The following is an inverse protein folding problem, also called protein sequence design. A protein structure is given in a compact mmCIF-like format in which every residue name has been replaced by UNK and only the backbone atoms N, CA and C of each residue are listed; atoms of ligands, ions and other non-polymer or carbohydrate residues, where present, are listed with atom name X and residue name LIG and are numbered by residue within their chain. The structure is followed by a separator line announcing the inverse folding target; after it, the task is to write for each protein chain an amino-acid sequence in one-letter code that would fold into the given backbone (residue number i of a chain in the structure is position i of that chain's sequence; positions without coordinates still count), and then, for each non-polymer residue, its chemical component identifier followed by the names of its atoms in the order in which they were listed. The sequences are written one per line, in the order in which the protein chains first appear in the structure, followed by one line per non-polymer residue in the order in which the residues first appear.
data_IF_792869731592
#
_entry.id   IF_792869731592
#
_cell.length_a   1.000
_cell.length_b   1.000
_cell.length_c   1.000
_cell.angle_alpha   90.00
_cell.angle_beta   90.00
_cell.angle_gamma   90.00
#
_symmetry.space_group_name_H-M   'P 1'
#
loop_
_entity.id
_entity.type
_entity.pdbx_description
1 polymer ?
#
# COMPACT_ATOMS: atom_id res chain seq x y z
N UNK A 1 3.59 8.07 -2.15
CA UNK A 1 3.37 7.89 -3.66
C UNK A 1 3.85 9.43 -4.71
N UNK A 2 3.88 10.60 -4.33
CA UNK A 2 3.73 11.72 -5.25
C UNK A 2 5.21 11.86 -5.66
N UNK A 3 6.32 11.80 -5.43
CA UNK A 3 7.69 11.80 -5.88
C UNK A 3 8.34 10.15 -6.78
N UNK A 4 7.20 9.04 -6.71
CA UNK A 4 7.68 8.09 -7.20
C UNK A 4 7.08 7.29 -7.98
N UNK A 5 5.80 7.56 -7.75
CA UNK A 5 4.91 6.79 -9.17
C UNK A 5 4.05 5.88 -8.26
N UNK A 6 2.50 5.66 -9.03
CA UNK A 6 1.71 4.85 -8.52
C UNK A 6 1.73 3.28 -9.14
N UNK A 7 1.04 2.37 -8.69
CA UNK A 7 0.13 1.16 -9.84
C UNK A 7 -0.89 1.76 -10.68
N UNK A 8 -0.54 1.22 -11.71
CA UNK A 8 -1.75 1.38 -13.15
C UNK A 8 -2.83 0.34 -12.99
N UNK A 9 -3.83 0.03 -12.43
CA UNK A 9 -4.92 -0.50 -11.98
C UNK A 9 -5.68 -0.80 -13.25
N UNK A 10 -5.44 0.67 -13.98
CA UNK A 10 -6.81 0.71 -14.95
C UNK A 10 -6.91 -0.92 -16.03
N UNK A 11 -6.29 -1.52 -16.34
CA UNK A 11 -6.37 -2.58 -17.51
C UNK A 11 -6.97 -3.66 -16.43
N UNK A 12 -7.52 -3.56 -15.18
CA UNK A 12 -8.17 -4.14 -14.10
C UNK A 12 -9.58 -3.57 -13.91
N UNK A 13 -9.66 -2.48 -14.72
CA UNK A 13 -10.88 -1.59 -14.64
C UNK A 13 -10.88 -1.52 -12.84
N UNK A 14 -9.80 -0.63 -12.24
CA UNK A 14 -9.99 -0.61 -10.88
C UNK A 14 -8.88 0.34 -10.42
N UNK A 15 -9.07 1.17 -9.36
CA UNK A 15 -8.27 2.40 -8.87
C UNK A 15 -7.66 1.94 -7.56
N UNK A 16 -5.73 2.63 -7.46
CA UNK A 16 -5.92 2.67 -6.21
C UNK A 16 -6.24 3.60 -5.79
N UNK A 17 -6.41 2.87 -4.46
CA UNK A 17 -6.55 4.11 -3.00
C UNK A 17 -5.53 4.70 -2.53
N UNK A 18 -5.68 5.84 -2.03
CA UNK A 18 -4.37 6.54 -1.31
C UNK A 18 -4.68 6.74 -0.08
N UNK A 19 -4.13 6.25 1.08
CA UNK A 19 -4.06 6.60 2.38
C UNK A 19 -2.75 5.94 3.06
N UNK A 20 -2.10 7.14 4.17
CA UNK A 20 -0.76 7.07 4.71
C UNK A 20 -1.11 6.26 6.31
N UNK A 21 -0.74 5.21 6.34
CA UNK A 21 -0.09 4.99 7.74
C UNK A 21 0.53 5.69 8.19
N UNK A 22 0.89 6.73 7.66
CA UNK A 22 2.40 7.13 8.87
C UNK A 22 2.78 8.32 7.54
N UNK A 23 2.40 9.27 8.23
CA UNK A 23 2.39 10.77 7.15
C UNK A 23 3.44 11.70 6.35
N UNK A 24 3.47 12.04 5.74
CA UNK A 24 4.75 12.31 5.33
C UNK A 24 4.63 14.02 4.76
N UNK A 25 5.01 15.09 5.97
CA UNK A 25 6.95 14.63 6.00
C UNK A 25 7.16 14.76 7.30
N UNK A 26 6.57 14.60 8.24
CA UNK A 26 6.78 14.22 9.72
C UNK A 26 6.75 13.12 10.29
N UNK A 27 6.69 12.12 9.65
CA UNK A 27 7.03 10.91 9.52
C UNK A 27 6.16 9.85 11.06
N UNK A 28 5.04 10.82 11.19
CA UNK A 28 4.21 10.60 12.22
C UNK A 28 3.25 9.68 11.86
N UNK A 29 2.50 8.65 12.98
CA UNK A 29 1.62 7.90 12.66
C UNK A 29 0.28 8.64 12.36
N UNK A 30 -1.06 8.29 11.54
CA UNK A 30 -2.00 8.79 11.12
C UNK A 30 -3.10 8.47 12.16
N UNK A 31 -3.97 9.08 12.48
CA UNK A 31 -4.78 8.87 13.36
C UNK A 31 -6.25 8.63 13.03
N UNK A 32 -6.34 9.08 11.65
CA UNK A 32 -7.19 8.55 10.66
C UNK A 32 -7.33 8.00 9.92
N UNK A 33 -5.98 6.63 9.61
CA UNK A 33 -5.30 5.83 8.76
C UNK A 33 -7.01 4.27 8.93
N UNK A 34 -7.10 3.81 10.13
CA UNK A 34 -8.37 3.22 10.15
C UNK A 34 -10.06 3.45 9.81
N UNK A 35 -9.84 4.40 9.68
CA UNK A 35 -11.79 5.66 9.61
C UNK A 35 -11.46 5.52 8.25
N UNK A 36 -10.51 6.18 7.93
CA UNK A 36 -10.61 6.68 6.09
C UNK A 36 -10.93 5.21 5.73
N UNK A 37 -9.76 4.23 6.10
CA UNK A 37 -10.09 2.97 5.00
C UNK A 37 -10.66 2.04 5.41
N UNK A 38 -11.77 2.29 6.41
CA UNK A 38 -12.55 1.18 6.60
C UNK A 38 -13.92 1.50 5.71
N UNK A 39 -14.13 3.25 5.65
CA UNK A 39 -14.89 3.88 4.64
C UNK A 39 -15.00 3.62 3.18
N UNK A 40 -13.43 3.20 2.57
CA UNK A 40 -12.36 3.29 1.44
C UNK A 40 -13.25 1.03 1.22
N UNK A 41 -12.89 0.39 1.93
CA UNK A 41 -12.96 -0.85 2.03
C UNK A 41 -14.99 -0.94 1.95
N UNK A 42 -15.74 -0.29 2.53
CA UNK A 42 -17.04 -0.19 2.22
C UNK A 42 -17.42 0.28 1.06
N UNK A 43 -17.15 1.04 0.66
CA UNK A 43 -17.19 1.68 -0.64
C UNK A 43 -17.16 0.93 -1.69
N UNK A 44 -15.89 0.50 -1.61
CA UNK A 44 -15.48 -0.66 -2.73
C UNK A 44 -16.07 -2.20 -2.60
N UNK A 45 -16.36 -2.23 -1.63
CA UNK A 45 -17.12 -3.75 -1.18
C UNK A 45 -15.88 -4.33 -1.40
N UNK A 46 -15.05 -4.60 -0.71
CA UNK A 46 -13.61 -5.00 -0.74
C UNK A 46 -13.72 -5.71 0.22
N UNK A 47 -13.29 -7.55 -0.28
CA UNK A 47 -13.18 -9.00 0.85
C UNK A 47 -11.82 -8.98 1.15
N UNK A 48 -10.76 -8.57 0.05
CA UNK A 48 -9.38 -8.27 -0.10
C UNK A 48 -8.73 -7.04 -0.30
N UNK A 49 -7.60 -6.56 0.91
CA UNK A 49 -7.11 -5.44 0.35
C UNK A 49 -5.58 -5.85 0.78
N UNK A 50 -4.98 -4.70 -0.70
CA UNK A 50 -3.44 -5.00 -1.04
C UNK A 50 -3.17 -3.75 -0.27
N UNK A 51 -1.81 -3.78 0.46
CA UNK A 51 -1.19 -2.63 1.45
C UNK A 51 0.32 -2.56 0.39
N UNK A 52 0.49 -1.40 0.00
CA UNK A 52 1.12 -0.75 -1.00
C UNK A 52 2.02 0.10 -0.21
N UNK A 53 3.86 0.32 0.02
CA UNK A 53 4.40 1.39 0.24
C UNK A 53 5.54 1.47 -0.47
N UNK A 54 6.63 2.15 -0.18
CA UNK A 54 7.81 2.20 -0.91
C UNK A 54 8.43 0.50 -1.29
N UNK A 55 9.09 -0.25 -0.31
CA UNK A 55 9.60 -0.85 0.47
C UNK A 55 9.42 -2.32 1.25
N UNK A 56 7.97 -2.31 1.35
CA UNK A 56 7.07 -3.88 2.02
C UNK A 56 6.86 -2.99 3.52
N UNK A 57 8.32 -2.10 4.15
CA UNK A 57 7.86 -2.40 5.34
C UNK A 57 7.08 -1.76 6.52
N UNK A 58 6.62 -0.21 6.01
CA UNK A 58 5.35 0.03 6.35
C UNK A 58 4.04 -0.47 5.56
N UNK A 59 3.88 -0.73 4.50
CA UNK A 59 2.11 -1.15 4.47
C UNK A 59 2.28 -2.88 5.27
N UNK A 60 3.40 -3.53 6.05
CA UNK A 60 3.25 -4.71 6.34
C UNK A 60 3.05 -4.26 7.92
N UNK A 61 2.93 -3.11 8.22
CA UNK A 61 2.50 -2.32 9.68
C UNK A 61 1.22 -2.19 9.45
N UNK A 62 0.63 -1.60 8.49
CA UNK A 62 -0.43 -1.27 7.69
C UNK A 62 -1.70 -2.34 7.98
N UNK A 63 -0.84 -3.37 7.00
CA UNK A 63 -1.93 -4.32 7.35
C UNK A 63 -2.45 -5.45 8.31
N UNK A 64 -0.87 -5.16 9.19
CA UNK A 64 -1.74 -6.07 10.42
C UNK A 64 -2.60 -4.74 11.24
N UNK A 65 -2.21 -4.18 11.61
CA UNK A 65 -3.21 -3.18 11.78
C UNK A 65 -4.43 -3.19 11.51
N UNK A 66 -4.96 -2.53 10.13
CA UNK A 66 -6.09 -3.09 9.35
C UNK A 66 -6.66 -4.52 9.41
N UNK A 67 -6.00 -5.94 9.40
CA UNK A 67 -6.20 -7.04 10.01
C UNK A 67 -6.94 -7.29 11.45
N UNK A 68 -6.51 -6.49 12.42
CA UNK A 68 -6.65 -6.55 13.94
C UNK A 68 -7.88 -5.65 13.60
N UNK A 69 -7.84 -4.30 13.07
CA UNK A 69 -9.11 -3.67 13.15
C UNK A 69 -10.68 -4.28 12.51
N UNK A 70 -10.23 -5.08 11.50
CA UNK A 70 -11.56 -5.62 11.22
C UNK A 70 -12.04 -6.73 11.48
N UNK A 71 -11.33 -7.69 12.06
CA UNK A 71 -11.03 -8.58 13.23
C UNK A 71 -11.84 -8.37 14.67
N UNK A 72 -12.05 -6.98 15.35
CA UNK A 72 -12.30 -6.78 16.03
C UNK A 72 -13.87 -6.49 15.88
N UNK A 73 -14.38 -6.03 14.63
CA UNK A 73 -15.73 -5.77 14.34
C UNK A 73 -16.35 -6.97 13.37
N UNK A 74 -15.62 -8.69 13.89
CA UNK A 74 -16.31 -9.47 12.87
C UNK A 74 -16.35 -9.55 11.66
N UNK A 75 -15.41 -8.77 11.27
CA UNK A 75 -15.56 -8.98 9.37
C UNK A 75 -13.93 -9.70 9.31
N UNK A 76 -14.41 -10.67 8.29
CA UNK A 76 -13.25 -11.30 7.29
C UNK A 76 -12.45 -10.76 6.30
N UNK A 77 -11.73 -9.34 6.15
CA UNK A 77 -10.97 -8.86 5.24
C UNK A 77 -9.73 -9.36 5.36
N UNK A 78 -9.36 -9.73 4.06
CA UNK A 78 -8.01 -10.32 3.97
C UNK A 78 -6.87 -9.04 3.40
N UNK A 79 -6.15 -9.01 4.36
CA UNK A 79 -4.95 -7.97 4.67
C UNK A 79 -3.51 -8.20 3.86
N UNK A 80 -3.70 -7.89 2.95
CA UNK A 80 -2.53 -8.54 2.25
C UNK A 80 -1.11 -7.47 1.96
N UNK A 81 -0.11 -7.69 2.53
CA UNK A 81 1.03 -6.84 2.17
C UNK A 81 1.57 -7.10 1.05
N UNK A 82 2.18 -6.14 -0.15
CA UNK A 82 2.68 -6.37 -1.36
C UNK A 82 3.99 -6.27 -0.77
N UNK A 83 5.06 -7.40 -1.13
CA UNK A 83 6.24 -8.07 -0.86
C UNK A 83 7.42 -6.73 -1.75
N UNK A 84 8.23 -6.47 -0.91
CA UNK A 84 9.37 -5.50 -1.49
C UNK A 84 8.87 -4.07 -1.90
N UNK A 85 7.28 -4.15 -1.93
CA UNK A 85 7.06 -2.77 -1.91
C UNK A 85 6.70 -2.32 -3.53
N UNK A 86 6.19 -0.56 -3.69
CA UNK A 86 6.98 -0.40 -5.42
C UNK A 86 8.18 -0.21 -5.79
N UNK A 87 9.29 0.00 -5.01
CA UNK A 87 10.76 0.49 -5.65
C UNK A 87 11.36 -0.88 -5.28
N UNK A 88 11.04 -1.52 -4.60
CA UNK A 88 12.22 -2.47 -4.31
C UNK A 88 12.88 -2.42 -3.43
N UNK A 89 13.82 -3.02 -2.63
CA UNK A 89 15.39 -2.41 -2.02
C UNK A 89 16.37 -1.66 -2.49
N UNK A 90 17.25 -1.16 -1.66
CA UNK A 90 18.21 -0.70 -2.37
C UNK A 90 19.20 -1.27 -2.95
N UNK A 91 19.75 -1.53 -4.05
CA UNK A 91 20.55 -1.90 -4.90
C UNK A 91 22.45 -1.87 -3.93
N UNK A 92 23.40 -2.21 -4.23
CA UNK A 92 24.81 -2.01 -3.67
C UNK A 92 25.49 -0.68 -3.46
N UNK A 93 24.97 0.37 -4.71
CA UNK A 93 24.71 1.59 -4.86
C UNK A 93 24.13 2.50 -4.12
N UNK A 94 23.33 2.02 -3.44
CA UNK A 94 22.22 2.98 -2.72
C UNK A 94 20.91 3.33 -3.48
N UNK A 95 20.88 2.72 -4.67
CA UNK A 95 19.48 2.94 -5.81
C UNK A 95 18.59 2.13 -5.31
N UNK A 96 17.08 2.34 -5.66
CA UNK A 96 16.14 1.54 -5.50
C UNK A 96 15.58 1.51 -7.31
N UNK A 97 14.81 0.52 -7.23
CA UNK A 97 14.16 0.36 -8.80
C UNK A 97 14.39 -0.89 -9.64
N UNK A 98 15.74 -1.50 -9.12
CA UNK A 98 16.13 -2.83 -9.62
C UNK A 98 16.55 -3.96 -9.39
N UNK A 99 16.46 -4.02 -7.71
CA UNK A 99 16.27 -5.40 -7.34
C UNK A 99 15.28 -6.02 -6.95
N UNK A 100 14.00 -5.39 -7.35
CA UNK A 100 12.65 -5.73 -6.97
C UNK A 100 11.20 -5.00 -6.58
N UNK A 101 10.65 -5.26 -6.66
CA UNK A 101 9.42 -4.67 -6.30
C UNK A 101 8.45 -4.32 -7.50
N UNK A 102 7.50 -3.27 -7.47
CA UNK A 102 6.39 -3.40 -8.52
C UNK A 102 7.07 -2.96 -9.63
N UNK A 103 7.48 -1.92 -9.37
CA UNK A 103 8.37 -1.44 -10.62
C UNK A 103 9.61 -2.27 -11.51
N UNK A 104 10.16 -3.07 -10.68
CA UNK A 104 11.38 -3.91 -11.17
C UNK A 104 10.84 -5.17 -12.02
N UNK A 105 9.66 -5.58 -11.08
CA UNK A 105 9.02 -6.87 -12.24
C UNK A 105 8.25 -6.42 -13.28
N UNK A 106 8.33 -5.13 -14.03
CA UNK A 106 7.68 -5.27 -14.94
C UNK A 106 5.77 -4.51 -14.76
N UNK A 107 5.69 -4.63 -13.94
CA UNK A 107 4.08 -4.23 -13.58
C UNK A 107 3.25 -2.78 -13.14
N UNK A 108 2.67 -2.70 -14.26
CA UNK A 108 2.21 -1.50 -14.74
C UNK A 108 1.90 -0.27 -13.54
N UNK A 109 2.35 0.76 -14.54
CA UNK A 109 2.95 1.71 -13.15
C UNK A 109 2.58 3.43 -14.13
N UNK A 110 2.42 4.14 -13.07
CA UNK A 110 2.29 5.83 -13.64
C UNK A 110 3.03 6.86 -12.97
N UNK A 111 3.71 7.37 -13.45
CA UNK A 111 3.75 8.86 -12.88
C UNK A 111 3.68 10.08 -13.52
N UNK A 112 2.96 11.27 -12.68
CA UNK A 112 2.48 12.32 -13.71
C UNK A 112 2.98 13.28 -12.47
#
# INVERSE_FOLDING_TARGET
WAFVGVPDLSPLGKEAAFSEWVQYPAMTPNPRFLADLDAMVRAAGAETVYFLCRSGGRSQAAALAALAHFSAQGRAIACVNVLEGFEGDLDAAGHRGARGGWKAHGLAWRQS
#
